data_IF_683453563346
#
_entry.id   IF_683453563346
#
_cell.length_a   1.000
_cell.length_b   1.000
_cell.length_c   1.000
_cell.angle_alpha   90.00
_cell.angle_beta   90.00
_cell.angle_gamma   90.00
#
_symmetry.space_group_name_H-M   'P 1'
#
loop_
_entity.id
_entity.type
_entity.pdbx_description
1 polymer ?
#
# COMPACT_ATOMS: atom_id res chain seq x y z
N UNK A 1 16.18 7.87 9.81
CA UNK A 1 16.49 7.34 10.49
C UNK A 1 16.14 5.75 9.61
N UNK A 2 15.00 5.44 9.97
CA UNK A 2 13.69 4.21 9.30
C UNK A 2 14.17 4.04 7.67
N UNK A 3 14.44 5.05 6.99
CA UNK A 3 14.46 5.16 5.67
C UNK A 3 15.99 5.27 5.22
N UNK A 4 17.05 4.99 6.10
CA UNK A 4 18.43 4.22 6.09
C UNK A 4 18.25 3.16 6.93
N UNK A 5 17.87 2.31 7.36
CA UNK A 5 17.24 0.76 7.33
C UNK A 5 16.54 -0.19 6.19
N UNK A 6 15.32 0.61 6.37
CA UNK A 6 14.47 -0.14 5.51
C UNK A 6 14.01 0.83 4.32
N UNK A 7 14.30 -0.62 3.04
CA UNK A 7 13.78 -0.60 1.78
C UNK A 7 12.29 0.51 1.89
N UNK A 8 12.25 1.36 1.15
CA UNK A 8 11.28 2.07 0.48
C UNK A 8 10.33 1.13 -0.06
N UNK A 9 9.09 1.41 0.16
CA UNK A 9 7.53 0.90 0.01
C UNK A 9 7.03 1.77 -0.74
N UNK A 10 6.22 1.33 -2.00
CA UNK A 10 5.31 2.06 -2.97
C UNK A 10 4.23 0.60 -2.34
N UNK A 11 3.49 1.91 -2.28
CA UNK A 11 1.98 1.40 -1.93
C UNK A 11 0.74 1.68 -3.18
N UNK A 12 -0.40 1.25 -2.93
CA UNK A 12 -1.46 1.23 -3.70
C UNK A 12 -2.68 0.98 -2.56
N UNK A 13 -3.83 1.89 -2.03
CA UNK A 13 -4.53 2.18 -0.93
C UNK A 13 -5.89 1.85 -1.76
N UNK A 14 -6.90 1.03 -0.89
CA UNK A 14 -7.90 0.69 -1.02
C UNK A 14 -8.57 0.92 0.23
N UNK A 15 -10.66 1.15 -0.29
CA UNK A 15 -11.08 1.08 0.74
C UNK A 15 -11.72 -0.44 0.88
N UNK A 16 -12.51 -0.71 1.90
CA UNK A 16 -13.59 -1.89 1.61
C UNK A 16 -14.75 -1.12 1.62
N UNK A 17 -14.98 0.04 1.57
CA UNK A 17 -16.17 0.84 1.56
C UNK A 17 -15.84 1.74 0.69
N UNK A 18 -16.99 1.85 -0.03
CA UNK A 18 -17.40 3.20 -1.33
C UNK A 18 -18.46 4.22 -0.44
N UNK A 19 -19.10 4.24 0.62
CA UNK A 19 -20.05 4.79 0.68
C UNK A 19 -19.81 5.71 1.94
N UNK A 20 -18.18 5.82 1.98
CA UNK A 20 -17.82 6.66 3.68
C UNK A 20 -17.50 8.65 2.74
N UNK A 21 -18.49 9.41 3.28
CA UNK A 21 -17.97 10.80 2.50
C UNK A 21 -17.12 11.49 2.62
N UNK A 22 -16.03 11.13 3.96
CA UNK A 22 -14.59 11.82 3.83
C UNK A 22 -14.11 10.68 2.99
N UNK A 23 -13.82 9.90 2.56
CA UNK A 23 -13.22 9.40 1.66
C UNK A 23 -13.53 9.70 0.06
N UNK A 24 -14.33 10.38 -0.21
CA UNK A 24 -14.89 11.15 -1.68
C UNK A 24 -14.74 12.55 -1.32
N UNK A 25 -14.51 12.91 -0.23
CA UNK A 25 -13.77 14.80 -0.11
C UNK A 25 -12.56 14.51 -0.03
N UNK A 26 -11.85 13.73 0.80
CA UNK A 26 -10.31 13.24 0.85
C UNK A 26 -9.62 12.84 -0.89
N UNK A 27 -10.13 12.18 -1.01
CA UNK A 27 -9.23 11.35 -2.13
C UNK A 27 -10.23 11.04 -3.75
N UNK A 28 -11.29 11.98 -3.93
CA UNK A 28 -12.19 12.21 -5.39
C UNK A 28 -12.78 13.54 -5.79
N UNK A 29 -11.67 14.58 -5.36
CA UNK A 29 -11.23 15.69 -5.76
C UNK A 29 -12.66 16.32 -5.31
N UNK A 30 -13.02 16.34 -4.03
CA UNK A 30 -14.27 16.41 -3.38
C UNK A 30 -15.43 16.08 -4.31
N UNK A 31 -15.83 14.96 -3.92
CA UNK A 31 -16.98 13.59 -5.23
C UNK A 31 -16.85 14.13 -6.64
N UNK A 32 -15.85 15.23 -7.39
CA UNK A 32 -15.48 14.79 -8.74
C UNK A 32 -15.01 13.81 -9.52
N UNK A 33 -14.12 13.22 -8.55
CA UNK A 33 -13.46 11.90 -9.40
C UNK A 33 -14.37 10.69 -9.01
N UNK A 34 -14.04 9.35 -9.14
CA UNK A 34 -14.52 8.32 -9.17
C UNK A 34 -13.67 7.07 -8.44
N UNK A 35 -14.41 6.12 -7.56
CA UNK A 35 -13.92 4.90 -7.57
C UNK A 35 -14.29 4.04 -8.45
N UNK A 36 -13.03 2.97 -7.92
CA UNK A 36 -12.86 1.73 -9.21
C UNK A 36 -12.89 0.72 -8.35
N UNK A 37 -13.99 -0.58 -8.70
CA UNK A 37 -14.54 -1.29 -8.05
C UNK A 37 -13.13 -2.51 -8.29
N UNK A 38 -12.71 -3.23 -7.37
CA UNK A 38 -11.76 -4.39 -7.75
C UNK A 38 -12.24 -5.55 -6.70
N UNK A 39 -12.55 -7.12 -8.09
CA UNK A 39 -12.54 -8.36 -7.25
C UNK A 39 -11.19 -8.35 -7.01
N UNK A 40 -10.67 -8.67 -6.07
CA UNK A 40 -9.38 -9.66 -5.01
C UNK A 40 -9.97 -10.70 -4.90
N UNK A 41 -10.72 -11.68 -5.28
CA UNK A 41 -11.34 -12.97 -5.08
C UNK A 41 -11.09 -13.38 -3.63
N UNK A 42 -11.51 -14.38 -3.15
CA UNK A 42 -11.70 -14.83 -1.33
C UNK A 42 -10.50 -14.75 -0.87
N UNK A 43 -9.12 -15.07 -1.79
CA UNK A 43 -7.28 -14.82 -1.02
C UNK A 43 -6.97 -13.44 -0.85
N UNK A 44 -8.17 -12.60 -1.06
CA UNK A 44 -7.54 -11.06 -1.36
C UNK A 44 -6.33 -10.35 -1.75
N UNK A 45 -6.48 -10.92 -2.96
CA UNK A 45 -4.89 -10.60 -3.85
C UNK A 45 -5.35 -9.90 -5.14
N UNK A 46 -4.04 -9.03 -5.53
CA UNK A 46 -3.71 -8.60 -6.63
C UNK A 46 -3.19 -8.88 -7.88
N UNK A 47 -3.72 -9.86 -8.77
CA UNK A 47 -2.68 -10.14 -10.05
C UNK A 47 -2.69 -8.40 -10.91
N UNK A 48 -1.01 -7.98 -10.68
CA UNK A 48 -0.09 -6.99 -11.09
C UNK A 48 0.74 -7.28 -12.60
N UNK A 49 0.32 -6.82 -13.52
CA UNK A 49 0.83 -7.29 -14.51
C UNK A 49 2.46 -7.45 -14.78
N UNK A 50 2.92 -8.54 -15.22
CA UNK A 50 4.28 -9.10 -15.37
C UNK A 50 4.88 -9.84 -14.40
N UNK A 51 4.16 -10.06 -12.96
CA UNK A 51 4.03 -10.54 -12.11
C UNK A 51 3.37 -12.10 -12.19
N UNK A 52 4.50 -13.22 -11.40
CA UNK A 52 3.46 -14.50 -11.81
C UNK A 52 3.14 -14.51 -10.20
N UNK A 53 3.46 -13.76 -9.03
CA UNK A 53 2.89 -14.29 -7.59
C UNK A 53 1.85 -12.88 -7.73
N UNK A 54 1.15 -12.87 -6.85
CA UNK A 54 -0.28 -11.97 -7.02
C UNK A 54 -0.06 -11.25 -5.44
N UNK A 55 0.06 -10.03 -5.58
CA UNK A 55 0.34 -9.38 -4.29
C UNK A 55 -0.98 -9.33 -3.22
N UNK A 56 -0.57 -9.60 -2.15
CA UNK A 56 -1.53 -9.73 -1.24
C UNK A 56 -2.08 -8.10 -0.85
N UNK A 57 -3.38 -8.09 -0.68
CA UNK A 57 -4.17 -6.83 -0.43
C UNK A 57 -4.36 -6.78 1.22
N UNK A 58 -3.66 -6.15 2.08
CA UNK A 58 -3.51 -6.28 3.49
C UNK A 58 -4.35 -5.42 4.14
N UNK A 59 -5.11 -5.48 5.36
CA UNK A 59 -5.75 -4.95 5.97
C UNK A 59 -4.73 -3.78 6.85
N UNK A 60 -4.79 -2.39 7.26
CA UNK A 60 -4.05 -1.48 7.86
C UNK A 60 -4.65 -1.82 9.43
N UNK A 61 -3.19 -2.09 11.10
CA UNK A 61 -3.45 -1.74 11.80
C UNK A 61 -4.07 -0.30 11.96
N UNK A 62 -5.15 0.02 12.84
CA UNK A 62 -5.07 1.64 13.57
C UNK A 62 -5.03 1.59 15.14
N UNK A 63 -3.71 2.50 15.38
CA UNK A 63 -3.54 2.82 16.45
C UNK A 63 -2.29 1.67 16.93
N UNK A 64 -2.19 1.32 18.57
CA UNK A 64 -1.29 0.75 19.22
C UNK A 64 -0.17 1.47 19.64
N UNK A 65 1.22 0.96 20.19
CA UNK A 65 1.19 1.55 20.73
C UNK A 65 2.90 1.92 19.68
N UNK A 66 3.71 3.37 20.21
CA UNK A 66 4.78 3.62 19.37
C UNK A 66 5.70 2.34 19.42
N UNK A 67 6.28 1.98 18.15
CA UNK A 67 7.55 1.22 18.28
C UNK A 67 8.94 2.07 17.85
N UNK A 68 9.31 1.34 18.87
CA UNK A 68 11.00 2.37 19.01
C UNK A 68 12.08 1.13 17.78
N UNK A 69 12.22 2.21 17.51
CA UNK A 69 13.26 1.74 15.78
C UNK A 69 14.78 2.17 16.61
N UNK A 70 15.62 1.20 17.09
CA UNK A 70 17.06 1.12 17.15
C UNK A 70 18.23 1.13 16.07
N UNK A 71 18.34 1.82 15.83
CA UNK A 71 19.52 1.53 14.35
C UNK A 71 20.68 0.86 14.91
N UNK A 72 20.89 1.00 15.90
CA UNK A 72 22.09 -0.20 16.15
C UNK A 72 21.37 -2.11 16.12
N UNK A 73 19.73 -1.85 16.34
CA UNK A 73 19.60 -3.62 15.93
C UNK A 73 18.94 -3.59 15.12
N UNK A 74 18.84 -2.80 14.17
CA UNK A 74 18.05 -3.15 12.81
C UNK A 74 19.07 -3.05 11.82
N UNK A 75 19.81 -3.56 11.21
CA UNK A 75 20.88 -3.51 10.79
C UNK A 75 20.76 -3.94 8.98
N UNK A 76 19.76 -3.94 8.73
CA UNK A 76 19.37 -3.79 7.31
C UNK A 76 20.07 -3.53 5.93
N UNK A 77 20.40 -2.68 5.71
CA UNK A 77 20.82 -2.05 4.84
C UNK A 77 22.81 -2.11 5.28
N UNK A 78 23.24 -2.30 6.47
CA UNK A 78 25.17 -2.31 6.52
C UNK A 78 25.04 -4.14 6.10
N UNK A 79 26.49 -3.55 5.47
CA UNK A 79 26.86 -4.68 5.32
C UNK A 79 28.14 -5.44 6.54
N UNK A 80 28.13 -7.04 6.60
CA UNK A 80 28.75 -7.57 7.96
C UNK A 80 30.18 -6.87 7.86
N UNK A 81 30.71 -6.39 6.80
CA UNK A 81 32.17 -5.62 7.33
C UNK A 81 31.97 -4.46 8.15
N UNK A 82 30.97 -3.55 7.57
CA UNK A 82 30.44 -2.38 8.26
C UNK A 82 30.50 -2.70 9.74
N UNK A 83 29.67 -3.60 9.86
CA UNK A 83 29.52 -4.22 11.01
C UNK A 83 30.17 -5.09 12.13
N UNK A 84 31.32 -5.38 11.64
CA UNK A 84 31.99 -6.26 12.10
C UNK A 84 33.45 -5.35 12.37
N UNK A 85 33.76 -4.53 11.48
CA UNK A 85 34.93 -3.51 11.34
C UNK A 85 34.70 -1.89 11.81
N UNK A 86 33.42 -1.68 11.85
CA UNK A 86 33.53 0.32 12.02
C UNK A 86 32.61 0.64 13.40
N UNK A 87 31.72 -0.45 13.67
CA UNK A 87 31.03 -0.39 14.76
C UNK A 87 31.09 -1.38 16.01
N UNK A 88 32.89 -1.60 16.10
CA UNK A 88 33.51 -2.00 17.12
C UNK A 88 33.57 -1.19 18.32
N UNK A 89 33.51 -1.50 19.21
CA UNK A 89 33.90 -0.59 20.44
C UNK A 89 35.46 -0.80 21.04
N UNK A 90 35.91 -0.02 22.00
CA UNK A 90 37.45 -0.61 22.69
C UNK A 90 37.52 -1.51 23.30
N UNK A 91 36.20 -2.59 23.34
CA UNK A 91 36.32 -3.71 23.89
C UNK A 91 36.69 -4.45 22.99
N UNK A 92 36.87 -4.40 21.61
CA UNK A 92 36.72 -5.35 20.44
C UNK A 92 35.39 -6.01 20.32
N UNK A 93 34.57 -5.37 20.74
CA UNK A 93 32.92 -5.95 20.69
C UNK A 93 31.84 -5.33 20.20
N UNK A 94 31.55 -5.62 18.99
CA UNK A 94 30.65 -4.78 17.81
C UNK A 94 29.18 -4.29 18.82
N UNK A 95 28.92 -2.59 18.60
CA UNK A 95 27.93 -2.46 19.01
C UNK A 95 26.89 -2.87 18.52
N UNK A 96 26.89 -3.92 18.01
CA UNK A 96 25.50 -4.75 17.37
C UNK A 96 25.80 -5.87 17.67
N UNK A 97 26.64 -6.60 18.73
CA UNK A 97 26.59 -7.73 18.49
C UNK A 97 25.35 -8.64 19.22
N UNK A 98 24.32 -7.68 19.86
CA UNK A 98 23.01 -8.75 19.75
C UNK A 98 22.22 -8.69 19.02
N UNK A 99 22.56 -7.94 17.84
CA UNK A 99 21.94 -8.73 17.05
C UNK A 99 22.81 -9.84 16.04
N UNK A 100 23.79 -10.54 16.55
CA UNK A 100 24.30 -11.84 15.50
C UNK A 100 23.85 -12.55 16.93
N UNK A 101 23.77 -12.25 18.35
CA UNK A 101 23.54 -13.40 18.94
C UNK A 101 22.49 -13.79 19.21
N UNK A 102 20.92 -13.38 18.22
CA UNK A 102 20.25 -13.94 17.90
C UNK A 102 19.25 -13.77 16.68
N UNK A 103 19.90 -14.07 15.56
CA UNK A 103 19.25 -13.94 13.88
C UNK A 103 17.74 -14.10 13.66
N UNK A 104 17.39 -14.73 14.46
CA UNK A 104 15.99 -15.42 14.46
C UNK A 104 15.26 -14.20 15.38
N UNK A 105 15.50 -13.90 16.26
CA UNK A 105 15.20 -12.79 17.11
C UNK A 105 15.34 -11.04 16.35
N UNK A 106 16.50 -11.17 16.09
CA UNK A 106 16.72 -9.89 15.08
C UNK A 106 15.95 -9.68 13.57
N UNK A 107 15.19 -11.05 13.02
CA UNK A 107 14.82 -11.47 11.60
C UNK A 107 13.17 -10.49 12.24
N UNK A 108 12.62 -11.24 12.93
CA UNK A 108 11.38 -11.13 13.48
C UNK A 108 11.33 -9.48 13.90
N UNK A 109 11.84 -8.59 14.83
CA UNK A 109 11.95 -7.37 14.90
C UNK A 109 12.09 -6.59 13.48
N UNK A 110 13.07 -7.14 12.86
CA UNK A 110 13.00 -6.36 11.45
C UNK A 110 11.74 -6.11 10.78
N UNK A 111 10.95 -7.54 10.67
CA UNK A 111 9.96 -7.65 9.99
C UNK A 111 9.18 -6.94 10.49
N UNK A 112 8.39 -6.96 11.79
CA UNK A 112 7.55 -6.20 12.94
C UNK A 112 7.47 -4.71 12.30
N UNK A 113 8.61 -4.03 12.62
CA UNK A 113 8.93 -2.78 12.32
C UNK A 113 8.25 -2.13 10.97
N UNK A 114 9.42 -3.09 10.10
CA UNK A 114 9.33 -2.70 8.89
C UNK A 114 7.32 -3.13 8.02
N UNK A 115 6.81 -4.12 8.88
CA UNK A 115 5.38 -4.23 8.60
C UNK A 115 4.35 -2.84 9.37
N UNK A 116 5.04 -2.33 10.60
CA UNK A 116 4.02 -1.62 11.09
C UNK A 116 4.35 0.10 10.28
N UNK A 117 5.54 0.14 9.85
CA UNK A 117 5.86 1.00 8.93
C UNK A 117 4.86 1.30 7.72
N UNK A 118 4.47 0.05 6.96
CA UNK A 118 4.10 0.01 5.99
C UNK A 118 2.38 -0.33 6.14
N UNK A 119 1.70 -1.03 7.21
CA UNK A 119 0.00 -1.03 7.02
C UNK A 119 -0.10 -0.83 8.67
N UNK A 120 0.16 0.41 9.16
CA UNK A 120 -0.13 1.01 10.10
C UNK A 120 -0.03 2.31 10.12
N UNK A 121 -1.54 2.72 10.76
CA UNK A 121 -1.91 4.28 10.88
C UNK A 121 -2.60 4.55 12.58
N UNK A 122 -2.30 5.89 12.65
CA UNK A 122 -3.13 6.38 13.75
C UNK A 122 -4.21 6.16 13.77
N UNK A 123 -4.65 6.20 15.18
CA UNK A 123 -6.59 6.08 15.21
C UNK A 123 -7.79 6.64 14.79
N UNK A 124 -6.81 7.82 14.81
CA UNK A 124 -7.75 8.94 14.12
C UNK A 124 -8.20 8.67 12.35
N UNK A 125 -7.59 7.68 11.43
CA UNK A 125 -7.70 7.28 9.94
C UNK A 125 -8.46 6.06 10.23
N UNK A 126 -8.76 5.54 10.99
CA UNK A 126 -9.66 4.72 11.18
C UNK A 126 -11.07 4.28 10.42
N UNK A 127 -11.40 5.80 9.95
CA UNK A 127 -12.93 5.58 9.38
C UNK A 127 -12.72 5.30 7.54
N UNK A 128 -11.52 5.40 7.25
CA UNK A 128 -11.01 4.68 6.05
C UNK A 128 -11.05 3.59 5.68
N UNK A 129 -11.39 2.80 6.55
CA UNK A 129 -10.85 1.27 6.75
C UNK A 129 -10.21 0.77 4.99
N UNK A 130 -9.02 1.61 5.40
CA UNK A 130 -7.90 0.71 4.40
C UNK A 130 -7.15 -0.14 4.60
N UNK A 131 -7.27 -0.87 3.28
CA UNK A 131 -6.03 -1.90 3.00
C UNK A 131 -5.35 -1.25 1.78
N UNK A 132 -3.72 -2.30 1.84
CA UNK A 132 -2.73 -1.74 1.05
C UNK A 132 -2.20 -3.15 0.38
N UNK A 133 -1.84 -2.61 -0.77
CA UNK A 133 -1.19 -3.58 -1.64
C UNK A 133 0.30 -2.91 -1.51
N UNK A 134 1.44 -3.55 -1.33
CA UNK A 134 2.88 -3.01 -1.01
C UNK A 134 3.93 -3.70 -1.93
N UNK A 135 4.45 -2.72 -2.40
CA UNK A 135 6.03 -4.11 -2.92
C UNK A 135 7.24 -2.89 -2.57
N UNK A 136 8.29 -3.73 -1.90
CA UNK A 136 9.59 -3.27 -1.59
C UNK A 136 10.24 -2.79 -2.68
N UNK A 137 11.02 -2.20 -2.53
CA UNK A 137 12.54 -1.17 -3.34
C UNK A 137 13.69 -1.88 -2.78
N UNK A 138 13.57 -3.36 -2.28
CA UNK A 138 15.03 -3.89 -1.50
C UNK A 138 16.32 -3.49 -2.65
N UNK A 139 16.20 -3.43 -3.70
CA UNK A 139 16.48 -4.00 -4.76
C UNK A 139 17.02 -3.31 -5.62
N UNK A 140 16.70 -1.97 -5.43
CA UNK A 140 16.21 -0.49 -6.34
C UNK A 140 15.38 -0.63 -8.03
N UNK A 141 14.88 -1.62 -7.94
CA UNK A 141 14.10 -2.07 -8.93
C UNK A 141 13.16 -0.63 -9.48
N UNK A 142 12.59 -0.22 -8.64
CA UNK A 142 11.16 0.63 -9.02
C UNK A 142 12.10 2.29 -8.65
N UNK A 143 13.95 2.40 -8.88
CA UNK A 143 14.27 3.49 -8.57
C UNK A 143 14.06 4.45 -10.34
N UNK A 144 13.92 3.16 -11.13
CA UNK A 144 13.68 4.20 -12.56
C UNK A 144 11.55 4.39 -12.70
N UNK A 145 11.47 5.60 -13.16
CA UNK A 145 10.06 6.00 -12.80
C UNK A 145 8.94 5.20 -13.64
N UNK A 146 9.99 4.75 -14.92
CA UNK A 146 9.05 3.58 -15.76
C UNK A 146 8.27 2.23 -15.23
N UNK A 147 9.48 2.26 -14.19
CA UNK A 147 9.08 0.68 -13.37
C UNK A 147 8.09 0.73 -12.11
N UNK A 148 7.82 1.74 -11.74
CA UNK A 148 6.81 2.51 -10.96
C UNK A 148 5.07 2.04 -11.57
N UNK A 149 5.39 2.32 -12.81
CA UNK A 149 3.74 1.68 -13.23
C UNK A 149 3.75 0.49 -13.46
N UNK A 150 2.08 -0.13 -12.58
CA UNK A 150 2.06 -1.21 -12.86
C UNK A 150 0.75 -1.53 -13.31
N UNK A 151 0.59 -2.61 -14.49
CA UNK A 151 -0.76 -2.65 -15.10
C UNK A 151 -1.27 -3.65 -14.50
N UNK A 152 -2.60 -3.96 -14.36
CA UNK A 152 -3.71 -4.61 -13.24
C UNK A 152 -4.08 -5.23 -14.57
N UNK A 153 -4.70 -6.55 -14.37
CA UNK A 153 -5.44 -7.56 -14.60
C UNK A 153 -7.01 -6.55 -14.80
N UNK A 154 -7.13 -6.22 -16.11
CA UNK A 154 -8.69 -5.73 -16.64
C UNK A 154 -9.83 -6.57 -16.43
N UNK A 155 -9.79 -7.67 -15.65
CA UNK A 155 -10.91 -8.69 -15.63
C UNK A 155 -10.93 -8.32 -14.17
N UNK A 156 -10.40 -7.85 -13.28
CA UNK A 156 -10.42 -7.77 -11.58
C UNK A 156 -10.88 -6.24 -11.64
N UNK A 157 -11.57 -5.18 -12.68
CA UNK A 157 -12.43 -4.37 -12.67
C UNK A 157 -13.14 -4.70 -12.79
N UNK A 158 -14.34 -4.23 -11.70
CA UNK A 158 -15.91 -4.33 -11.92
C UNK A 158 -16.74 -3.60 -12.02
N UNK A 159 -16.21 -2.56 -11.73
CA UNK A 159 -17.11 -1.03 -11.81
C UNK A 159 -16.19 0.11 -12.09
N UNK A 160 -17.38 0.85 -12.25
CA UNK A 160 -16.58 2.31 -11.32
C UNK A 160 -17.90 3.06 -11.20
N UNK A 161 -17.74 3.92 -10.11
CA UNK A 161 -18.29 4.44 -9.16
C UNK A 161 -18.24 5.94 -9.93
N UNK A 162 -19.26 6.89 -10.28
CA UNK A 162 -18.90 7.92 -10.31
C UNK A 162 -19.42 8.76 -9.43
N UNK A 163 -18.74 10.05 -9.11
CA UNK A 163 -18.65 10.81 -7.45
C UNK A 163 -20.25 11.77 -7.69
N UNK A 164 -20.62 12.45 -7.07
CA UNK A 164 -21.83 12.77 -7.45
C UNK A 164 -22.09 14.00 -7.89
N UNK A 165 -20.37 14.40 -7.71
CA UNK A 165 -20.07 16.06 -9.07
C UNK A 165 -19.04 15.43 -10.00
N UNK A 166 -19.41 14.59 -10.47
CA UNK A 166 -18.43 14.24 -11.50
C UNK A 166 -19.13 14.41 -13.09
N UNK A 167 -18.49 15.43 -13.71
CA UNK A 167 -18.84 16.25 -14.93
C UNK A 167 -19.03 15.14 -16.05
N UNK A 168 -20.38 15.68 -17.06
CA UNK A 168 -20.40 14.60 -18.03
C UNK A 168 -19.31 14.55 -19.19
N UNK A 169 -18.53 15.77 -18.79
CA UNK A 169 -17.26 15.57 -19.55
C UNK A 169 -16.50 14.26 -18.95
N UNK A 170 -15.82 14.48 -18.06
CA UNK A 170 -14.43 13.56 -17.19
C UNK A 170 -15.66 12.03 -17.45
N UNK A 171 -16.76 12.28 -17.26
CA UNK A 171 -17.54 10.36 -17.61
C UNK A 171 -17.42 10.24 -18.81
N UNK A 172 -18.07 10.64 -20.15
CA UNK A 172 -16.88 10.47 -21.43
C UNK A 172 -15.52 10.44 -21.72
N UNK A 173 -14.81 11.12 -20.98
CA UNK A 173 -13.54 10.59 -21.33
C UNK A 173 -13.06 9.58 -20.46
N UNK A 174 -13.98 8.73 -19.52
CA UNK A 174 -13.68 7.44 -18.58
C UNK A 174 -13.88 6.61 -19.43
N UNK A 175 -15.27 6.56 -20.29
CA UNK A 175 -16.11 6.17 -21.37
C UNK A 175 -15.34 6.12 -22.59
N UNK A 176 -14.73 6.75 -22.92
CA UNK A 176 -13.84 6.31 -24.15
C UNK A 176 -12.68 5.60 -23.31
N UNK A 177 -11.82 5.55 -22.70
CA UNK A 177 -10.85 4.58 -22.43
C UNK A 177 -11.04 3.20 -21.78
N UNK A 178 -12.32 2.91 -21.71
CA UNK A 178 -12.37 1.67 -21.10
C UNK A 178 -13.41 0.83 -22.29
N UNK A 179 -14.06 1.36 -23.08
CA UNK A 179 -14.27 1.08 -24.42
C UNK A 179 -12.92 0.57 -24.79
N UNK A 180 -12.02 0.68 -24.80
CA UNK A 180 -10.90 0.28 -25.71
C UNK A 180 -10.46 -0.96 -25.05
N UNK A 181 -11.01 -1.64 -23.91
CA UNK A 181 -10.19 -2.87 -23.06
C UNK A 181 -12.17 -3.60 -22.89
N UNK A 182 -13.09 -2.91 -23.37
CA UNK A 182 -14.20 -4.05 -22.95
C UNK A 182 -14.29 -5.20 -23.07
N UNK A 183 -13.73 -5.60 -24.38
CA UNK A 183 -13.24 -6.96 -24.37
C UNK A 183 -12.92 -7.74 -23.30
N UNK A 184 -11.87 -7.36 -22.68
CA UNK A 184 -10.99 -7.62 -21.22
C UNK A 184 -12.12 -7.58 -19.83
N UNK A 185 -13.23 -6.55 -19.48
CA UNK A 185 -13.61 -6.49 -18.76
C UNK A 185 -14.81 -7.26 -18.58
N UNK A 186 -14.55 -7.98 -17.73
CA UNK A 186 -16.47 -9.42 -16.88
C UNK A 186 -16.83 -8.43 -16.23
N UNK A 187 -18.19 -8.89 -16.45
CA UNK A 187 -18.95 -8.70 -15.50
C UNK A 187 -19.37 -7.00 -14.78
N UNK A 188 -18.79 -6.35 -15.80
CA UNK A 188 -18.48 -4.79 -15.09
C UNK A 188 -19.67 -3.89 -15.17
N UNK A 189 -19.77 -3.41 -13.95
CA UNK A 189 -20.60 -2.09 -14.22
C UNK A 189 -20.63 -0.61 -13.50
N UNK A 190 -21.55 0.53 -14.72
CA UNK A 190 -21.31 2.20 -14.22
C UNK A 190 -22.34 2.20 -13.11
N UNK A 191 -21.61 2.88 -12.42
CA UNK A 191 -22.79 3.26 -10.64
C UNK A 191 -23.07 4.99 -10.79
N UNK A 192 -23.57 5.83 -10.48
CA UNK A 192 -23.68 7.14 -10.02
C UNK A 192 -23.64 7.05 -8.07
N UNK A 193 -22.88 7.72 -7.49
CA UNK A 193 -23.08 8.03 -6.06
C UNK A 193 -24.01 9.08 -6.17
N UNK A 194 -24.83 9.16 -4.98
CA UNK A 194 -26.48 10.45 -4.91
C UNK A 194 -26.08 10.11 -3.40
N UNK A 195 -26.24 11.42 -3.17
CA UNK A 195 -26.53 11.64 -1.40
C UNK A 195 -28.19 11.34 -0.97
N UNK A 196 -27.79 10.42 0.17
CA UNK A 196 -28.61 9.77 0.86
C UNK A 196 -29.40 10.86 2.08
N UNK A 197 -30.10 11.46 2.18
CA UNK A 197 -30.59 12.28 3.34
C UNK A 197 -31.08 11.17 4.80
N UNK A 198 -31.79 10.12 4.30
CA UNK A 198 -31.82 9.08 4.94
C UNK A 198 -30.62 8.66 6.20
N UNK A 199 -29.57 8.22 5.75
CA UNK A 199 -28.02 7.86 6.29
C UNK A 199 -27.13 9.01 6.46
N UNK A 200 -27.53 10.32 6.11
CA UNK A 200 -26.73 11.19 6.23
C UNK A 200 -25.41 10.93 5.88
N UNK A 201 -25.39 10.35 4.26
CA UNK A 201 -24.29 9.39 3.56
C UNK A 201 -23.86 10.29 2.66
#
# INVERSE_FOLDING_TARGET
LTDMIYPKSYVVCFSKKNDNSAMWGNYADCHKGVCLIYDTGDEAKLKVGGRHIPLDVRAISYGGESIECNFFHTLGRLTMVQIREWLLGVDGVSSCYEAFSDVEEWRKRYWKIYDAKTYRKTKNWEHEKEFRVAVSNTFGEFDVPQKQNMSFDWNLLKGVIFGIRTSEYDKKQILAKLIKHKDELSDFTFYQAEYSAEEQK
#
